data_IF_021927708360
#
_entry.id   IF_021927708360
#
_cell.length_a   1.000
_cell.length_b   1.000
_cell.length_c   1.000
_cell.angle_alpha   90.00
_cell.angle_beta   90.00
_cell.angle_gamma   90.00
#
_symmetry.space_group_name_H-M   'P 1'
#
loop_
_entity.id
_entity.type
_entity.pdbx_description
1 polymer ?
#
# COMPACT_ATOMS: atom_id res chain seq x y z
N UNK A 1 9.83 1.00 -10.40
CA UNK A 1 10.35 2.16 -9.46
C UNK A 1 10.39 3.95 -9.87
N UNK A 2 9.30 4.51 -9.40
CA UNK A 2 8.87 5.47 -9.44
C UNK A 2 10.47 6.98 -9.35
N UNK A 3 10.03 7.47 -10.68
CA UNK A 3 11.41 8.90 -10.46
C UNK A 3 11.13 9.81 -11.17
N UNK A 4 11.47 10.98 -10.76
CA UNK A 4 11.54 12.28 -11.27
C UNK A 4 12.66 13.36 -11.69
N UNK A 5 12.69 13.67 -12.63
CA UNK A 5 14.15 14.50 -13.01
C UNK A 5 14.04 15.88 -12.55
N UNK A 6 14.89 16.14 -12.00
CA UNK A 6 15.45 17.39 -11.00
C UNK A 6 15.33 19.00 -11.83
N UNK A 7 15.86 18.08 -13.11
CA UNK A 7 16.14 19.50 -14.56
C UNK A 7 14.80 19.86 -15.17
N UNK A 8 13.60 18.92 -15.41
CA UNK A 8 12.70 19.02 -16.27
C UNK A 8 11.30 19.01 -15.31
N UNK A 9 11.45 18.68 -14.04
CA UNK A 9 10.72 17.76 -13.25
C UNK A 9 9.82 16.72 -14.10
N UNK A 10 10.02 16.39 -15.12
CA UNK A 10 9.21 14.98 -15.86
C UNK A 10 9.24 13.70 -14.80
N UNK A 11 8.49 13.10 -14.61
CA UNK A 11 8.41 11.54 -14.09
C UNK A 11 7.76 10.53 -14.72
N UNK A 12 8.10 9.73 -14.60
CA UNK A 12 8.06 8.28 -15.05
C UNK A 12 8.68 7.01 -14.29
N UNK A 13 8.32 6.15 -14.78
CA UNK A 13 8.60 4.81 -14.21
C UNK A 13 9.54 4.08 -14.71
N UNK A 14 10.93 4.17 -13.54
CA UNK A 14 12.19 3.59 -13.94
C UNK A 14 12.33 1.94 -13.94
N UNK A 15 12.51 1.19 -14.79
CA UNK A 15 12.94 -0.42 -14.68
C UNK A 15 14.38 -0.56 -14.77
N UNK A 16 14.84 -0.72 -13.92
CA UNK A 16 16.58 -1.18 -13.11
C UNK A 16 16.99 -2.46 -14.90
N UNK A 17 16.54 -3.15 -14.65
CA UNK A 17 16.86 -4.56 -15.45
C UNK A 17 16.35 -4.19 -16.93
N UNK A 18 15.79 -3.57 -17.52
CA UNK A 18 15.40 -3.11 -19.03
C UNK A 18 16.36 -1.55 -19.34
N UNK A 19 16.56 -0.59 -18.16
CA UNK A 19 16.97 0.24 -17.97
C UNK A 19 15.28 0.62 -18.61
N UNK A 20 14.60 0.23 -19.25
CA UNK A 20 13.07 1.31 -19.74
C UNK A 20 12.77 2.41 -19.10
N UNK A 21 12.02 3.66 -19.61
CA UNK A 21 11.34 4.19 -19.33
C UNK A 21 9.83 4.51 -19.58
N UNK A 22 9.19 4.51 -18.64
CA UNK A 22 7.61 5.00 -19.47
C UNK A 22 7.59 6.20 -18.54
N UNK A 23 7.23 7.18 -19.61
CA UNK A 23 6.76 8.29 -19.19
C UNK A 23 5.45 8.47 -18.66
N UNK A 24 5.60 9.37 -17.66
CA UNK A 24 4.30 9.35 -16.75
C UNK A 24 4.02 11.30 -17.10
N UNK A 25 2.95 11.88 -16.85
CA UNK A 25 2.28 13.14 -16.45
C UNK A 25 3.27 13.53 -15.49
N UNK A 26 3.37 15.05 -15.45
CA UNK A 26 3.99 15.77 -14.36
C UNK A 26 3.32 15.41 -12.49
N UNK A 27 3.81 14.77 -11.80
CA UNK A 27 3.10 15.06 -10.90
C UNK A 27 2.92 16.01 -9.90
N UNK A 28 1.89 16.85 -9.72
CA UNK A 28 1.94 17.83 -8.80
C UNK A 28 2.14 17.95 -7.34
N UNK A 29 3.64 16.94 -6.85
CA UNK A 29 3.74 17.33 -5.26
C UNK A 29 5.32 17.71 -5.10
N UNK A 30 5.49 18.17 -4.47
CA UNK A 30 6.59 18.61 -4.17
C UNK A 30 7.90 18.21 -3.82
N UNK A 31 9.13 18.04 -4.30
CA UNK A 31 10.06 17.20 -4.13
C UNK A 31 10.57 16.54 -2.73
N UNK A 32 10.23 17.25 -1.78
CA UNK A 32 10.78 16.98 0.00
C UNK A 32 9.67 15.93 0.35
N UNK A 33 8.36 15.82 -0.57
CA UNK A 33 7.11 15.16 0.25
C UNK A 33 7.17 13.74 -0.90
N UNK A 34 8.02 13.65 -1.90
CA UNK A 34 8.13 12.56 -2.61
C UNK A 34 8.86 11.42 -2.18
N UNK A 35 9.55 11.78 -1.13
CA UNK A 35 10.72 10.61 -1.00
C UNK A 35 10.25 9.78 0.66
N UNK A 36 9.27 10.04 0.90
CA UNK A 36 7.87 9.18 1.85
C UNK A 36 7.00 8.78 1.13
N UNK A 37 6.62 8.92 -0.23
CA UNK A 37 5.78 8.35 -0.91
C UNK A 37 5.53 6.93 -1.07
N UNK A 38 4.68 6.06 -0.86
CA UNK A 38 4.79 4.37 -1.55
C UNK A 38 4.28 5.14 -2.86
N UNK A 39 5.02 3.97 -3.94
CA UNK A 39 4.43 4.33 -5.38
C UNK A 39 4.43 2.89 -5.55
N UNK A 40 2.99 2.06 -5.84
CA UNK A 40 2.59 0.68 -6.37
C UNK A 40 1.94 0.53 -8.13
N UNK A 41 2.76 -0.51 -8.51
CA UNK A 41 1.44 -0.54 -9.86
C UNK A 41 0.24 -1.41 -9.53
N UNK A 42 -0.73 -1.38 -10.13
CA UNK A 42 -1.71 -2.64 -9.75
C UNK A 42 -1.41 -3.98 -10.48
N UNK A 43 -0.31 -3.81 -11.74
CA UNK A 43 -0.15 -4.75 -12.35
C UNK A 43 1.14 -4.74 -13.09
N UNK A 44 1.93 -5.22 -14.23
CA UNK A 44 3.10 -4.95 -14.97
C UNK A 44 2.47 -3.80 -15.38
N UNK A 45 3.54 -3.10 -16.21
CA UNK A 45 3.23 -1.45 -17.08
C UNK A 45 2.65 -1.73 -17.97
N UNK A 46 3.06 -2.98 -18.89
CA UNK A 46 2.38 -3.40 -20.04
C UNK A 46 1.08 -3.72 -20.11
N UNK A 47 0.71 -4.30 -19.17
CA UNK A 47 -0.84 -4.47 -18.93
C UNK A 47 -1.92 -3.52 -19.27
N UNK A 48 -2.95 -3.54 -20.06
CA UNK A 48 -3.81 -2.39 -20.27
C UNK A 48 -4.63 -1.91 -18.91
N UNK A 49 -4.60 -0.96 -18.69
CA UNK A 49 -5.46 0.02 -17.59
C UNK A 49 -4.92 -0.08 -16.40
N UNK A 50 -3.24 -0.40 -16.47
CA UNK A 50 -2.09 -0.42 -15.52
C UNK A 50 -2.18 0.73 -14.85
N UNK A 51 -2.36 0.86 -13.41
CA UNK A 51 -3.01 1.79 -12.85
C UNK A 51 -1.28 2.16 -12.02
N UNK A 52 -0.70 3.37 -12.01
CA UNK A 52 0.21 3.90 -11.29
C UNK A 52 -0.42 4.72 -9.68
N UNK A 53 -0.51 4.23 -8.67
CA UNK A 53 -1.02 4.67 -7.38
C UNK A 53 0.21 5.20 -6.45
N UNK A 54 -0.01 6.52 -6.23
CA UNK A 54 0.78 6.86 -4.87
C UNK A 54 -0.11 7.29 -3.81
N UNK A 55 0.64 7.06 -2.42
CA UNK A 55 0.10 6.74 -1.63
C UNK A 55 1.28 7.77 -0.19
N UNK A 56 0.85 9.32 -0.35
CA UNK A 56 1.39 9.72 1.08
C UNK A 56 1.31 9.58 2.25
N UNK A 57 2.18 9.38 3.22
CA UNK A 57 2.27 8.58 4.32
C UNK A 57 1.44 9.45 5.33
N UNK A 58 1.02 10.94 5.12
CA UNK A 58 0.37 11.61 6.44
C UNK A 58 -0.72 11.95 6.05
N UNK A 59 -1.26 11.62 4.69
CA UNK A 59 -2.16 12.26 4.27
C UNK A 59 -3.60 11.19 3.67
N UNK A 60 -4.73 11.70 3.83
CA UNK A 60 -5.99 10.90 3.84
C UNK A 60 -6.10 10.99 1.83
N UNK A 61 -5.47 11.20 1.30
CA UNK A 61 -5.54 11.23 -0.24
C UNK A 61 -4.47 10.65 -0.60
N UNK A 62 -5.32 9.76 -1.98
CA UNK A 62 -4.23 9.22 -3.20
C UNK A 62 -4.03 10.06 -4.15
N UNK A 63 -2.48 9.65 -5.00
CA UNK A 63 -2.80 10.59 -6.55
C UNK A 63 -2.57 9.02 -7.41
N UNK A 64 -3.18 9.37 -8.13
CA UNK A 64 -3.62 7.76 -9.18
C UNK A 64 -3.32 8.38 -10.96
N UNK A 65 -2.74 7.95 -11.57
CA UNK A 65 -3.13 7.64 -13.15
C UNK A 65 -2.57 6.20 -13.61
N UNK A 66 -3.42 6.63 -14.68
CA UNK A 66 -3.20 4.61 -15.49
C UNK A 66 -1.64 4.92 -16.65
N UNK A 67 -0.96 3.69 -16.95
CA UNK A 67 -0.23 3.75 -17.98
C UNK A 67 -0.55 4.50 -19.62
N UNK A 68 -0.32 5.67 -20.00
CA UNK A 68 -0.59 6.06 -21.07
C UNK A 68 -1.72 7.63 -20.61
N UNK A 69 -2.21 7.91 -19.62
CA UNK A 69 -2.50 8.97 -19.31
C UNK A 69 -2.13 10.16 -19.47
N UNK A 70 -2.75 11.87 -19.25
CA UNK A 70 -1.73 12.90 -19.87
C UNK A 70 -1.85 13.67 -18.34
N UNK A 71 -2.71 13.29 -17.28
CA UNK A 71 -2.72 13.84 -15.73
C UNK A 71 -3.04 13.07 -14.33
N UNK A 72 -2.39 13.28 -13.13
CA UNK A 72 -2.81 12.58 -12.12
C UNK A 72 -4.05 13.09 -11.96
N UNK A 73 -5.07 12.25 -11.09
CA UNK A 73 -6.00 12.53 -9.86
C UNK A 73 -5.75 12.12 -8.80
N UNK A 74 -6.18 13.37 -7.53
CA UNK A 74 -6.58 12.89 -6.91
C UNK A 74 -7.20 12.57 -6.08
N UNK A 75 -7.40 11.31 -5.24
CA UNK A 75 -9.00 11.14 -4.29
C UNK A 75 -8.79 10.71 -3.12
N UNK A 76 -9.20 12.43 -2.42
CA UNK A 76 -9.45 11.90 -0.97
C UNK A 76 -10.33 10.96 -0.52
N UNK A 77 -9.64 10.65 0.66
CA UNK A 77 -10.57 9.47 1.40
C UNK A 77 -10.85 9.01 2.58
N UNK A 78 -11.57 8.32 3.31
CA UNK A 78 -12.20 8.12 4.49
C UNK A 78 -12.43 6.87 5.09
N UNK A 79 -11.00 6.12 6.19
CA UNK A 79 -11.01 4.97 6.23
C UNK A 79 -11.61 4.43 7.45
N UNK A 80 -11.67 5.74 8.12
CA UNK A 80 -12.09 5.91 9.81
C UNK A 80 -11.07 6.32 10.17
N UNK A 81 -11.15 6.47 11.88
CA UNK A 81 -10.37 7.56 12.73
C UNK A 81 -9.76 6.89 13.45
N UNK A 82 -8.50 7.35 14.29
CA UNK A 82 -7.76 6.52 15.45
C UNK A 82 -7.56 7.66 16.40
N UNK A 83 -7.30 7.44 17.62
CA UNK A 83 -7.21 7.95 18.96
C UNK A 83 -5.50 8.77 18.43
N UNK A 84 -5.26 10.32 18.46
CA UNK A 84 -4.60 11.03 18.13
C UNK A 84 -3.58 10.67 19.88
N UNK A 85 -2.14 10.90 19.43
CA UNK A 85 -1.53 10.85 20.13
C UNK A 85 -1.73 11.87 21.88
N UNK A 86 -2.25 12.71 21.13
CA UNK A 86 -2.48 13.43 22.79
C UNK A 86 -4.07 12.55 23.59
N UNK A 87 -4.40 11.84 23.08
CA UNK A 87 -5.58 10.34 23.51
C UNK A 87 -7.18 11.84 23.91
N UNK A 88 -6.91 12.70 23.58
CA UNK A 88 -7.72 13.84 23.66
C UNK A 88 -8.17 13.95 22.51
N UNK A 89 -8.06 13.86 21.37
CA UNK A 89 -8.57 13.87 20.10
C UNK A 89 -8.84 12.79 18.87
N UNK A 90 -9.29 12.38 17.88
CA UNK A 90 -9.32 11.41 16.49
C UNK A 90 -8.38 12.47 15.88
N UNK A 91 -7.47 11.48 15.33
CA UNK A 91 -6.87 11.07 13.54
C UNK A 91 -7.60 10.83 12.10
N UNK A 92 -7.45 11.49 11.62
CA UNK A 92 -7.89 10.57 10.35
C UNK A 92 -7.12 8.87 10.34
N UNK A 93 -7.74 8.32 9.49
CA UNK A 93 -7.08 6.74 9.75
C UNK A 93 -6.07 7.11 8.26
N UNK A 94 -4.92 6.78 8.18
CA UNK A 94 -4.04 6.80 6.97
C UNK A 94 -3.89 5.46 6.23
N UNK A 95 -3.58 5.31 5.03
CA UNK A 95 -3.36 3.59 4.52
C UNK A 95 -2.04 3.43 4.59
N UNK A 96 -1.82 2.67 5.87
CA UNK A 96 -0.44 1.89 5.78
C UNK A 96 0.05 0.60 6.68
N UNK A 97 0.15 -0.48 6.31
CA UNK A 97 0.72 -0.39 5.14
C UNK A 97 -0.12 -1.01 4.32
N UNK A 98 0.04 -1.04 2.77
CA UNK A 98 -0.34 -1.32 1.34
C UNK A 98 0.73 -1.66 0.59
N UNK A 99 -0.13 -3.38 -0.36
CA UNK A 99 0.77 -3.27 -1.23
C UNK A 99 -0.29 -3.86 -2.67
N UNK A 100 0.14 -3.85 -4.02
CA UNK A 100 -0.36 -4.07 -5.21
C UNK A 100 -0.25 -5.90 -4.99
N UNK A 101 -1.85 -6.05 -5.52
CA UNK A 101 -1.67 -7.79 -5.66
C UNK A 101 -2.98 -8.13 -6.86
N UNK A 102 -2.88 -8.80 -7.75
CA UNK A 102 -3.90 -9.29 -8.89
C UNK A 102 -4.69 -8.53 -9.35
N UNK A 103 -4.04 -6.70 -9.24
CA UNK A 103 -4.70 -5.66 -10.16
C UNK A 103 -5.31 -4.82 -9.24
N UNK A 104 -5.34 -5.59 -8.42
CA UNK A 104 -5.97 -4.47 -6.83
C UNK A 104 -4.92 -3.83 -5.82
N UNK A 105 -5.01 -3.22 -5.03
CA UNK A 105 -4.72 -2.65 -3.80
C UNK A 105 -5.10 -3.41 -2.78
N UNK A 106 -4.39 -3.13 -1.43
CA UNK A 106 -4.64 -4.34 0.20
C UNK A 106 -3.85 -3.51 0.77
N UNK A 107 -4.80 -2.92 2.06
CA UNK A 107 -4.04 -2.33 2.87
C UNK A 107 -4.69 -2.55 4.06
N UNK A 108 -3.76 -2.76 4.96
CA UNK A 108 -4.13 -2.87 6.64
C UNK A 108 -5.08 -2.18 7.39
N UNK A 109 -6.42 -2.28 7.20
CA UNK A 109 -7.14 -1.56 7.76
C UNK A 109 -7.73 -1.57 10.00
N UNK A 110 -8.03 -2.93 9.86
CA UNK A 110 -7.97 -3.36 11.27
C UNK A 110 -7.65 -4.71 11.56
N UNK A 111 -7.11 -5.03 12.57
CA UNK A 111 -7.06 -6.69 12.99
C UNK A 111 -7.78 -7.28 12.24
N UNK A 112 -8.59 -7.52 11.82
CA UNK A 112 -9.73 -8.52 11.61
C UNK A 112 -10.34 -8.34 10.02
N UNK A 113 -10.05 -6.81 9.60
CA UNK A 113 -10.50 -6.59 8.10
C UNK A 113 -9.00 -6.18 7.22
N UNK A 114 -9.05 -6.86 6.30
CA UNK A 114 -8.18 -6.05 5.03
C UNK A 114 -8.78 -5.57 3.66
N UNK A 115 -8.09 -3.91 4.12
CA UNK A 115 -9.10 -3.07 2.99
C UNK A 115 -8.64 -3.29 1.42
N UNK A 116 -9.07 -3.06 0.46
CA UNK A 116 -9.15 -3.62 -0.64
C UNK A 116 -9.37 -2.24 -1.37
N UNK A 117 -8.41 -1.66 -2.16
CA UNK A 117 -8.56 -0.17 -3.43
C UNK A 117 -8.73 -0.86 -4.46
N UNK A 118 -9.57 -0.75 -5.31
CA UNK A 118 -9.90 -1.36 -6.96
C UNK A 118 -10.17 -0.22 -7.55
N UNK A 119 -9.77 0.50 -8.77
CA UNK A 119 -9.86 0.99 -9.94
C UNK A 119 -10.82 0.54 -11.06
N UNK A 120 -11.96 0.78 -10.88
CA UNK A 120 -12.92 0.18 -12.16
C UNK A 120 -14.18 1.36 -12.18
N UNK A 121 -13.68 2.91 -12.98
CA UNK A 121 -12.09 3.27 -13.65
C UNK A 121 -11.73 4.21 -12.06
N UNK A 122 -13.19 4.49 -11.15
CA UNK A 122 -12.18 5.21 -10.32
C UNK A 122 -11.88 4.28 -8.96
N UNK A 123 -11.60 5.11 -8.10
CA UNK A 123 -11.35 4.47 -6.65
C UNK A 123 -12.59 3.86 -6.31
N UNK A 124 -12.38 2.56 -5.70
CA UNK A 124 -13.68 2.46 -5.46
C UNK A 124 -13.10 1.59 -3.60
N UNK A 125 -13.10 1.61 -2.68
CA UNK A 125 -13.07 1.26 -1.36
C UNK A 125 -14.00 -0.43 -0.90
N UNK A 126 -13.11 -1.03 -0.69
CA UNK A 126 -14.20 -2.47 0.23
C UNK A 126 -13.20 -3.10 1.41
N UNK A 127 -13.67 -3.92 2.26
CA UNK A 127 -12.87 -4.70 2.88
C UNK A 127 -13.11 -6.03 2.88
N UNK A 128 -12.10 -6.64 3.39
CA UNK A 128 -12.00 -8.37 3.07
C UNK A 128 -12.65 -8.88 4.87
N UNK A 129 -13.16 -9.20 5.09
CA UNK A 129 -13.33 -9.79 6.62
C UNK A 129 -12.60 -10.84 6.73
N UNK A 130 -11.48 -10.80 7.94
CA UNK A 130 -10.82 -12.15 8.22
C UNK A 130 -11.20 -13.14 9.27
N UNK A 131 -11.27 -14.24 8.72
CA UNK A 131 -12.26 -15.33 9.44
C UNK A 131 -11.72 -15.55 10.91
N UNK A 132 -10.08 -15.52 11.11
CA UNK A 132 -9.08 -15.61 11.94
C UNK A 132 -8.88 -14.59 12.56
N UNK A 133 -8.75 -14.34 14.24
CA UNK A 133 -7.97 -13.45 15.25
C UNK A 133 -6.70 -14.10 14.99
N UNK A 134 -6.20 -13.08 14.14
CA UNK A 134 -4.47 -13.62 14.46
C UNK A 134 -3.27 -12.61 15.37
N UNK A 135 -4.10 -13.54 16.81
CA UNK A 135 -3.16 -12.51 17.89
C UNK A 135 -1.55 -12.98 17.74
N UNK A 136 -1.21 -13.62 16.77
CA UNK A 136 0.00 -14.16 16.27
C UNK A 136 0.36 -13.03 15.21
N UNK A 137 -0.39 -12.09 14.55
CA UNK A 137 0.05 -11.66 13.81
C UNK A 137 0.59 -9.77 13.96
N UNK A 138 -0.27 -9.55 14.63
CA UNK A 138 -0.21 -7.97 15.52
C UNK A 138 0.58 -8.16 16.66
N UNK A 139 0.83 -9.63 17.24
CA UNK A 139 1.85 -9.04 18.71
C UNK A 139 0.78 -9.56 19.92
N UNK A 140 1.37 -9.45 21.12
CA UNK A 140 0.88 -9.74 22.30
C UNK A 140 1.29 -7.90 22.87
N UNK A 141 0.10 -7.73 23.39
CA UNK A 141 0.22 -5.87 23.99
C UNK A 141 1.89 -5.68 24.51
N UNK A 142 2.29 -6.96 24.79
CA UNK A 142 3.90 -6.34 25.27
C UNK A 142 4.87 -6.01 24.93
N UNK A 143 4.72 -6.49 23.51
CA UNK A 143 5.27 -6.75 21.94
C UNK A 143 4.88 -6.90 21.10
N UNK A 144 4.50 -5.04 20.34
CA UNK A 144 3.88 -5.19 19.37
C UNK A 144 4.72 -5.15 18.18
N UNK A 145 3.74 -6.37 16.76
CA UNK A 145 4.87 -6.73 15.92
C UNK A 145 4.46 -5.17 14.64
N UNK A 146 5.61 -5.45 14.40
CA UNK A 146 5.27 -4.05 13.20
C UNK A 146 5.15 -5.25 11.63
N UNK A 147 4.05 -4.59 11.39
CA UNK A 147 3.03 -5.35 9.98
C UNK A 147 3.62 -4.56 8.35
N UNK A 148 3.41 -5.81 7.87
CA UNK A 148 3.95 -4.78 6.34
C UNK A 148 2.95 -6.08 5.66
N UNK A 149 2.78 -5.38 4.30
CA UNK A 149 2.04 -6.04 3.07
C UNK A 149 2.97 -6.02 1.83
N UNK A 150 3.48 -7.52 1.37
CA UNK A 150 4.14 -8.04 0.14
C UNK A 150 3.23 -8.45 -0.73
N UNK A 151 3.65 -8.33 -2.27
CA UNK A 151 3.16 -9.19 -2.99
C UNK A 151 4.46 -10.10 -3.54
N UNK A 152 4.32 -11.04 -3.51
CA UNK A 152 5.22 -12.21 -4.39
C UNK A 152 4.54 -13.51 -5.09
N UNK A 153 5.25 -13.46 -6.49
CA UNK A 153 4.84 -14.44 -7.11
C UNK A 153 3.03 -14.26 -7.50
N UNK A 154 2.42 -13.34 -7.77
CA UNK A 154 0.93 -13.02 -7.57
C UNK A 154 0.01 -13.50 -5.85
N UNK A 155 0.57 -13.76 -5.19
CA UNK A 155 0.67 -13.88 -4.07
C UNK A 155 0.79 -12.72 -2.69
N UNK A 156 -0.70 -12.40 -2.11
CA UNK A 156 -0.17 -11.69 -1.21
C UNK A 156 0.33 -11.89 -0.04
N UNK A 157 1.07 -11.64 1.08
CA UNK A 157 1.74 -11.71 1.86
C UNK A 157 1.32 -10.49 3.21
N UNK A 158 0.92 -10.77 4.20
CA UNK A 158 1.69 -10.08 5.34
C UNK A 158 2.86 -10.73 6.44
N UNK A 159 3.94 -10.10 6.81
CA UNK A 159 5.08 -9.94 7.31
C UNK A 159 5.18 -9.22 8.66
N UNK A 160 5.01 -9.65 9.54
CA UNK A 160 4.87 -9.13 11.01
C UNK A 160 6.42 -9.37 11.71
N UNK A 161 7.30 -8.32 11.82
CA UNK A 161 8.46 -8.34 12.55
C UNK A 161 8.30 -8.55 14.14
N UNK A 162 8.66 -9.29 14.67
CA UNK A 162 8.58 -9.33 16.23
C UNK A 162 9.86 -8.56 16.42
N UNK A 163 9.52 -7.65 17.75
CA UNK A 163 10.36 -7.01 18.37
C UNK A 163 10.83 -6.95 19.87
N UNK A 164 11.85 -6.72 20.58
CA UNK A 164 11.56 -7.16 22.14
C UNK A 164 12.71 -5.78 21.82
N UNK A 165 14.23 -5.87 22.07
CA UNK A 165 15.02 -4.88 22.01
C UNK A 165 15.61 -4.72 20.87
N UNK A 166 15.93 -5.92 19.99
CA UNK A 166 16.15 -5.73 18.53
C UNK A 166 15.13 -7.04 18.07
N UNK A 167 14.95 -7.09 16.44
CA UNK A 167 14.13 -7.80 15.64
C UNK A 167 14.93 -9.25 16.05
N UNK A 168 13.87 -10.01 16.53
CA UNK A 168 14.23 -11.48 16.87
C UNK A 168 13.35 -12.24 16.03
N UNK A 169 12.88 -11.94 15.28
CA UNK A 169 12.21 -13.26 14.26
C UNK A 169 11.28 -12.29 13.19
N UNK A 170 10.81 -12.91 12.05
CA UNK A 170 9.67 -12.45 11.61
C UNK A 170 8.96 -13.74 11.41
N UNK A 171 7.48 -13.31 11.07
CA UNK A 171 5.99 -14.61 10.71
C UNK A 171 5.45 -14.32 9.56
N UNK A 172 5.94 -14.82 8.79
CA UNK A 172 5.02 -14.30 6.95
C UNK A 172 3.72 -15.31 7.64
N UNK A 173 2.64 -14.27 7.10
CA UNK A 173 1.64 -15.32 6.17
C UNK A 173 0.60 -15.15 5.24
N UNK A 174 0.64 -15.67 4.16
CA UNK A 174 -0.22 -15.62 2.75
C UNK A 174 -1.49 -15.69 3.09
N UNK A 175 -2.61 -14.59 1.98
CA UNK A 175 -3.82 -14.12 2.35
C UNK A 175 -4.32 -15.73 1.24
N UNK A 176 -5.19 -16.29 1.74
CA UNK A 176 -6.04 -17.23 1.15
C UNK A 176 -7.63 -16.64 1.08
N UNK A 177 -7.72 -15.70 -0.79
CA UNK A 177 -9.13 -14.72 -0.60
C UNK A 177 -10.41 -15.85 -0.96
N UNK A 178 -9.66 -17.04 -0.96
CA UNK A 178 -11.36 -18.06 -1.08
C UNK A 178 -11.72 -18.03 0.52
N UNK A 179 -10.93 -18.61 1.11
CA UNK A 179 -11.28 -18.49 2.65
C UNK A 179 -11.33 -17.45 3.86
N UNK A 180 -10.87 -16.24 3.13
CA UNK A 180 -10.66 -15.04 4.11
C UNK A 180 -9.98 -15.00 5.00
N UNK A 181 -8.60 -16.21 5.03
CA UNK A 181 -7.86 -16.10 5.99
C UNK A 181 -6.32 -16.49 5.91
N UNK A 182 -5.66 -15.97 6.82
CA UNK A 182 -4.02 -15.64 6.89
C UNK A 182 -3.54 -16.96 6.93
N UNK A 183 -2.92 -17.70 6.31
CA UNK A 183 -2.34 -19.16 6.63
C UNK A 183 -0.60 -19.15 6.74
N UNK A 184 0.09 -19.09 7.48
CA UNK A 184 0.96 -19.35 7.96
C UNK A 184 2.13 -19.82 6.80
N UNK A 185 2.69 -19.17 6.01
CA UNK A 185 3.86 -19.58 5.52
C UNK A 185 4.93 -20.58 5.84
N UNK A 186 5.43 -21.63 5.01
CA UNK A 186 6.54 -22.86 5.75
C UNK A 186 7.70 -21.93 5.49
#
# INVERSE_FOLDING_TARGET
MLARCPASMSTFLWTPQSRGKIELPPLPIEQDLFIDCICLLSNKPTASNCVVLLVEPYATFIWYCHIGDDQWRKHDYDIGTQPALDLQSEDKEVITPIAACGGKFYFNSTQIELGVLDFCPAPVFSSIKINDVVDDIYGVELAPAQVFLVESDGELYMVSLLWAETIYGARVHRMDFLKAEMEKSV
#
